data_IF_651421962684
#
_entry.id   IF_651421962684
#
_cell.length_a   1.000
_cell.length_b   1.000
_cell.length_c   1.000
_cell.angle_alpha   90.00
_cell.angle_beta   90.00
_cell.angle_gamma   90.00
#
_symmetry.space_group_name_H-M   'P 1'
#
loop_
_entity.id
_entity.type
_entity.pdbx_description
1 polymer ?
#
# COMPACT_ATOMS: atom_id res chain seq x y z
N UNK A 1 -7.82 18.87 -2.22
CA UNK A 1 -7.54 18.84 -0.60
C UNK A 1 -6.00 17.90 -0.55
N UNK A 2 -5.26 19.05 0.12
CA UNK A 2 -3.55 18.54 -0.21
C UNK A 2 -2.96 18.02 0.69
N UNK A 3 -3.59 16.56 1.04
CA UNK A 3 -2.86 16.05 1.84
C UNK A 3 -1.46 15.35 1.80
N UNK A 4 -0.49 15.83 2.66
CA UNK A 4 0.90 16.05 2.86
C UNK A 4 1.33 14.62 3.71
N UNK A 5 0.59 14.22 3.87
CA UNK A 5 0.96 12.65 4.67
C UNK A 5 1.36 11.63 3.44
N UNK A 6 2.05 10.54 3.82
CA UNK A 6 2.65 9.76 3.19
C UNK A 6 1.40 8.95 2.77
N UNK A 7 1.32 8.09 1.61
CA UNK A 7 0.28 6.95 1.22
C UNK A 7 -0.37 5.88 2.89
N UNK A 8 0.56 5.32 3.31
CA UNK A 8 0.56 4.51 4.30
C UNK A 8 1.24 5.04 5.77
N UNK A 9 0.67 5.31 6.52
CA UNK A 9 1.56 5.30 7.84
C UNK A 9 2.13 4.17 8.14
N UNK A 10 3.36 4.05 8.72
CA UNK A 10 4.54 3.56 9.26
C UNK A 10 4.96 2.18 8.08
N UNK A 11 4.63 2.75 6.50
CA UNK A 11 5.27 1.89 5.43
C UNK A 11 6.97 2.46 5.41
N UNK A 12 8.12 1.44 4.82
CA UNK A 12 9.31 1.86 4.86
C UNK A 12 9.77 1.83 3.39
N UNK A 13 8.85 2.01 2.59
CA UNK A 13 8.76 2.28 1.17
C UNK A 13 9.75 2.97 0.67
N UNK A 14 10.09 3.58 -0.64
CA UNK A 14 10.72 5.38 -0.90
C UNK A 14 9.47 5.62 -1.55
N UNK A 15 8.38 5.41 -1.93
CA UNK A 15 6.62 5.92 -2.07
C UNK A 15 6.22 6.65 -0.75
N UNK A 16 6.39 5.77 0.30
CA UNK A 16 5.68 6.43 1.34
C UNK A 16 6.81 7.78 1.95
N UNK A 17 7.98 7.56 1.79
CA UNK A 17 9.08 7.96 2.49
C UNK A 17 9.02 9.38 2.34
N UNK A 18 9.19 9.48 0.77
CA UNK A 18 9.38 10.50 -0.18
C UNK A 18 8.79 11.48 -1.13
N UNK A 19 7.51 10.53 -1.11
CA UNK A 19 6.24 11.27 -1.88
C UNK A 19 4.69 11.43 -0.39
N UNK A 20 3.93 11.88 -1.02
CA UNK A 20 2.67 12.70 -0.44
C UNK A 20 1.83 12.26 -1.36
N UNK A 21 0.31 11.79 -0.40
CA UNK A 21 -0.94 11.67 -1.21
C UNK A 21 -0.88 12.63 -2.45
N UNK A 22 -0.64 14.05 -1.90
CA UNK A 22 -1.09 15.07 -2.82
C UNK A 22 -0.24 14.99 -3.54
N UNK A 23 1.12 14.71 -3.53
CA UNK A 23 2.06 14.30 -4.85
C UNK A 23 1.83 13.78 -5.67
N UNK A 24 1.10 12.17 -5.18
CA UNK A 24 0.73 11.34 -6.13
C UNK A 24 -0.40 11.51 -6.98
N UNK A 25 -1.67 12.37 -6.21
CA UNK A 25 -3.14 12.65 -6.99
C UNK A 25 -2.29 13.45 -7.92
N UNK A 26 -1.22 14.54 -7.73
CA UNK A 26 -0.57 14.98 -9.09
C UNK A 26 -0.68 14.89 -10.20
N UNK A 27 0.45 13.42 -9.94
CA UNK A 27 1.51 12.73 -10.68
C UNK A 27 0.30 12.04 -11.50
N UNK A 28 -0.64 10.88 -10.88
CA UNK A 28 -2.16 10.27 -12.14
C UNK A 28 -2.56 11.30 -12.29
N UNK A 29 -2.86 12.78 -12.10
CA UNK A 29 -4.19 13.66 -12.95
C UNK A 29 -2.87 14.32 -13.87
N UNK A 30 -1.96 14.42 -13.74
CA UNK A 30 -0.83 14.80 -15.12
C UNK A 30 -0.38 13.60 -15.59
N UNK A 31 -1.06 12.37 -15.40
CA UNK A 31 -0.88 10.84 -16.36
C UNK A 31 0.92 10.35 -16.32
N UNK A 32 1.61 10.86 -15.48
CA UNK A 32 2.87 10.83 -15.14
C UNK A 32 3.55 9.40 -14.92
N UNK A 33 4.14 9.02 -15.94
CA UNK A 33 4.70 7.77 -15.91
C UNK A 33 4.70 6.85 -14.16
N UNK A 34 5.60 8.08 -13.58
CA UNK A 34 6.05 7.70 -11.65
C UNK A 34 5.18 7.75 -11.14
N UNK A 35 3.91 8.19 -11.33
CA UNK A 35 2.71 7.83 -10.50
C UNK A 35 2.79 6.18 -10.40
N UNK A 36 2.79 5.26 -11.55
CA UNK A 36 2.64 4.26 -11.82
C UNK A 36 3.62 3.13 -10.93
N UNK A 37 5.16 3.98 -11.27
CA UNK A 37 6.14 2.84 -10.48
C UNK A 37 6.51 3.23 -8.91
N UNK A 38 5.36 4.30 -8.32
CA UNK A 38 5.67 4.28 -7.11
C UNK A 38 4.63 3.45 -6.27
N UNK A 39 3.29 3.52 -6.85
CA UNK A 39 2.18 2.81 -6.66
C UNK A 39 2.65 0.98 -6.75
N UNK A 40 3.14 0.90 -7.43
CA UNK A 40 4.32 -0.54 -7.83
C UNK A 40 4.84 -0.80 -6.78
N UNK A 41 5.92 -0.12 -6.72
CA UNK A 41 6.89 -0.47 -5.39
C UNK A 41 6.37 -0.33 -4.08
N UNK A 42 5.32 0.24 -3.85
CA UNK A 42 4.56 0.37 -2.25
C UNK A 42 3.69 -0.85 -2.35
N UNK A 43 2.83 -1.24 -3.02
CA UNK A 43 2.22 -2.43 -3.48
C UNK A 43 2.97 -3.70 -3.10
N UNK A 44 4.20 -3.39 -3.93
CA UNK A 44 5.75 -5.04 -4.04
C UNK A 44 5.99 -5.11 -2.87
N UNK A 45 6.06 -3.74 -1.98
CA UNK A 45 7.04 -3.91 -0.68
C UNK A 45 5.79 -4.45 0.39
N UNK A 46 4.59 -4.15 0.32
CA UNK A 46 3.87 -4.69 1.14
C UNK A 46 3.75 -6.29 1.13
N UNK A 47 3.44 -6.71 -0.83
CA UNK A 47 3.16 -8.12 -0.57
C UNK A 47 4.23 -8.80 -0.47
N UNK A 48 5.47 -8.38 -0.50
CA UNK A 48 6.75 -9.20 0.10
C UNK A 48 6.13 -9.06 1.58
N UNK A 49 6.11 -7.93 2.53
CA UNK A 49 5.54 -8.37 3.90
C UNK A 49 5.14 -9.50 4.40
N UNK A 50 3.55 -9.57 3.57
CA UNK A 50 3.06 -10.55 3.38
C UNK A 50 2.86 -12.04 3.31
N UNK A 51 4.02 -12.28 2.09
CA UNK A 51 4.44 -13.73 1.60
C UNK A 51 5.40 -14.15 2.83
N UNK A 52 6.32 -13.22 3.19
CA UNK A 52 6.62 -13.57 4.53
C UNK A 52 6.72 -14.28 5.27
N UNK A 53 5.35 -13.49 5.71
CA UNK A 53 4.23 -13.84 6.92
C UNK A 53 3.51 -15.60 6.80
N UNK A 54 3.25 -15.85 5.41
CA UNK A 54 2.33 -16.50 5.03
C UNK A 54 3.84 -18.07 5.25
N UNK A 55 4.69 -17.72 4.45
CA UNK A 55 5.44 -18.59 4.52
C UNK A 55 5.47 -19.79 5.64
N UNK A 56 5.48 -19.24 6.85
CA UNK A 56 5.34 -20.09 8.03
C UNK A 56 3.84 -20.89 8.13
N UNK A 57 2.67 -20.33 7.36
CA UNK A 57 1.57 -21.22 7.65
C UNK A 57 1.32 -22.64 6.77
N UNK A 58 1.30 -23.55 7.11
CA UNK A 58 1.28 -24.59 5.79
C UNK A 58 -0.10 -25.07 5.58
N UNK A 59 -1.08 -23.80 6.57
CA UNK A 59 -2.29 -24.73 6.56
C UNK A 59 -3.27 -23.43 6.26
N UNK A 60 -3.88 -22.97 5.15
CA UNK A 60 -5.36 -22.00 4.57
C UNK A 60 -4.92 -21.01 3.99
N UNK A 61 -4.16 -20.70 3.13
CA UNK A 61 -3.92 -19.18 2.21
C UNK A 61 -5.46 -18.86 1.89
N UNK A 62 -6.31 -19.64 1.57
CA UNK A 62 -7.77 -19.01 1.31
C UNK A 62 -8.14 -18.15 2.66
N UNK A 63 -8.53 -18.64 3.89
CA UNK A 63 -9.00 -17.74 4.84
C UNK A 63 -8.29 -16.89 5.38
N UNK A 64 -6.63 -16.92 5.83
CA UNK A 64 -5.73 -16.33 5.70
C UNK A 64 -5.83 -15.11 4.76
N UNK A 65 -6.07 -15.04 3.39
CA UNK A 65 -6.16 -14.16 2.30
C UNK A 65 -7.79 -13.02 2.37
N UNK A 66 -8.70 -14.02 2.87
CA UNK A 66 -10.28 -13.92 3.50
C UNK A 66 -10.21 -12.63 4.21
N UNK A 67 -9.33 -13.19 5.97
CA UNK A 67 -9.33 -12.14 6.88
C UNK A 67 -8.68 -10.59 6.99
N UNK A 68 -7.27 -11.15 6.24
CA UNK A 68 -6.31 -9.82 5.52
C UNK A 68 -6.95 -9.24 4.54
N UNK A 69 -7.92 -9.21 3.70
CA UNK A 69 -9.06 -8.33 2.82
C UNK A 69 -9.68 -7.76 3.45
N UNK A 70 -10.27 -8.11 5.00
CA UNK A 70 -11.08 -7.65 5.53
C UNK A 70 -10.37 -6.44 6.49
N UNK A 71 -9.47 -6.97 6.86
CA UNK A 71 -8.11 -6.24 7.61
C UNK A 71 -7.80 -4.66 6.45
N UNK A 72 -7.18 -4.94 5.79
CA UNK A 72 -6.97 -4.01 4.66
C UNK A 72 -7.97 -3.38 3.96
N UNK A 73 -8.99 -3.98 4.16
CA UNK A 73 -10.36 -2.92 3.51
C UNK A 73 -11.00 -1.94 4.94
N UNK A 74 -10.56 -2.41 6.19
CA UNK A 74 -10.42 -1.55 7.45
C UNK A 74 -9.49 -0.25 7.50
N UNK A 75 -8.33 -0.90 6.62
CA UNK A 75 -7.28 0.23 6.75
C UNK A 75 -7.31 1.58 6.08
N UNK A 76 -8.20 1.53 5.29
CA UNK A 76 -8.48 2.42 4.13
C UNK A 76 -9.59 2.62 4.31
N UNK A 77 -11.10 2.55 5.36
CA UNK A 77 -11.86 3.25 6.02
C UNK A 77 -11.40 4.32 6.99
N UNK A 78 -9.99 3.84 7.72
CA UNK A 78 -9.90 4.88 8.62
C UNK A 78 -9.11 6.39 7.77
N UNK A 79 -8.94 6.12 6.41
CA UNK A 79 -8.64 7.40 5.80
C UNK A 79 -9.48 8.52 5.23
N UNK A 80 -10.67 8.29 4.98
CA UNK A 80 -11.67 9.32 5.17
C UNK A 80 -11.76 10.54 5.75
#
# INVERSE_FOLDING_TARGET
RADKGPLVQGCSCLACRSHSRAHLQLLLHTHEMLASVLLELHNTHWWWGFLGQSRGDTGGTAAAIHRLLQSAAAGNAAAT
#
